data_IF_591150259512
#
_entry.id   IF_591150259512
#
_cell.length_a   1.000
_cell.length_b   1.000
_cell.length_c   1.000
_cell.angle_alpha   90.00
_cell.angle_beta   90.00
_cell.angle_gamma   90.00
#
_symmetry.space_group_name_H-M   'P 1'
#
loop_
_entity.id
_entity.type
_entity.pdbx_description
1 polymer ?
#
# COMPACT_ATOMS: atom_id res chain seq x y z
N UNK A 1 -1.11 -5.67 6.66
CA UNK A 1 -1.04 -4.37 7.38
C UNK A 1 -0.01 -4.37 8.50
N UNK A 2 0.54 -5.50 8.83
CA UNK A 2 0.92 -5.51 10.14
C UNK A 2 1.94 -3.95 10.64
N UNK A 3 1.97 -4.39 11.91
CA UNK A 3 2.70 -2.94 12.55
C UNK A 3 2.21 -1.99 12.00
N UNK A 4 0.89 -1.20 11.49
CA UNK A 4 0.13 -0.30 10.86
C UNK A 4 1.47 -0.13 9.37
N UNK A 5 1.77 -1.02 8.91
CA UNK A 5 2.63 -0.86 7.51
C UNK A 5 3.92 -0.39 7.97
N UNK A 6 4.04 -0.29 9.30
CA UNK A 6 5.27 0.75 9.42
C UNK A 6 6.50 -0.59 9.92
N UNK A 7 6.98 -0.85 8.17
CA UNK A 7 7.84 -2.35 7.90
C UNK A 7 8.05 -1.80 7.05
N UNK A 8 9.68 -2.04 6.58
CA UNK A 8 10.93 -1.81 5.27
C UNK A 8 10.33 -2.68 4.16
N UNK A 9 10.05 -3.99 4.48
CA UNK A 9 9.67 -4.86 3.84
C UNK A 9 7.78 -5.34 3.16
N UNK A 10 7.10 -3.93 3.79
CA UNK A 10 5.84 -3.93 4.11
C UNK A 10 5.26 -3.46 2.43
N UNK A 11 4.73 -4.28 1.32
CA UNK A 11 4.27 -4.02 0.48
C UNK A 11 3.30 -2.73 0.14
N UNK A 12 3.86 -1.88 -0.71
CA UNK A 12 2.55 -0.65 -0.59
C UNK A 12 2.13 -0.22 -1.44
N UNK A 13 2.87 -1.60 -2.84
CA UNK A 13 2.08 -1.09 -4.37
C UNK A 13 1.78 -2.24 -4.73
N UNK A 14 1.08 -2.81 -5.16
CA UNK A 14 -0.28 -3.43 -5.78
C UNK A 14 -0.54 -3.82 -7.25
N UNK A 15 0.35 -4.09 -8.24
CA UNK A 15 0.58 -3.97 -9.46
C UNK A 15 -0.87 -5.33 -9.86
N UNK A 16 -1.56 -4.84 -10.69
CA UNK A 16 -2.84 -6.19 -10.79
C UNK A 16 -3.07 -6.00 -12.53
N UNK A 17 -3.17 -7.04 -12.82
CA UNK A 17 -3.31 -7.62 -14.60
C UNK A 17 -5.17 -6.51 -14.61
N UNK A 18 -5.19 -6.15 -15.51
CA UNK A 18 -6.64 -5.93 -15.82
C UNK A 18 -7.40 -6.68 -15.78
N UNK A 19 -7.70 -8.29 -15.92
CA UNK A 19 -8.79 -9.14 -16.17
C UNK A 19 -9.40 -9.48 -15.44
N UNK A 20 -8.39 -9.02 -13.78
CA UNK A 20 -9.07 -9.45 -12.35
C UNK A 20 -8.86 -8.35 -11.59
N UNK A 21 -8.63 -6.98 -12.04
CA UNK A 21 -8.01 -5.88 -11.41
C UNK A 21 -9.67 -5.30 -10.24
N UNK A 22 -11.08 -5.92 -11.05
CA UNK A 22 -12.11 -5.52 -10.22
C UNK A 22 -12.36 -6.56 -9.15
N UNK A 23 -12.53 -7.95 -9.38
CA UNK A 23 -12.04 -8.58 -8.13
C UNK A 23 -10.98 -8.62 -7.12
N UNK A 24 -9.79 -8.01 -7.65
CA UNK A 24 -8.55 -8.05 -6.55
C UNK A 24 -8.99 -6.79 -5.57
N UNK A 25 -9.59 -5.42 -6.05
CA UNK A 25 -9.90 -4.03 -5.46
C UNK A 25 -11.03 -4.54 -4.58
N UNK A 26 -12.13 -5.40 -4.94
CA UNK A 26 -13.24 -5.75 -4.04
C UNK A 26 -12.23 -6.43 -2.96
N UNK A 27 -11.59 -7.46 -2.71
CA UNK A 27 -10.93 -8.51 -1.99
C UNK A 27 -10.29 -7.82 -1.12
N UNK A 28 -9.40 -6.57 -2.05
CA UNK A 28 -8.63 -5.83 -0.99
C UNK A 28 -8.86 -5.08 0.59
N UNK A 29 -10.03 -4.40 -0.62
CA UNK A 29 -10.77 -3.38 0.14
C UNK A 29 -12.37 -4.31 1.45
N UNK A 30 -12.66 -5.56 1.37
CA UNK A 30 -13.10 -6.47 1.93
C UNK A 30 -11.84 -6.55 2.89
N UNK A 31 -10.95 -6.94 3.05
CA UNK A 31 -9.66 -7.58 3.48
C UNK A 31 -9.46 -6.43 4.69
N UNK A 32 -9.29 -5.04 4.11
CA UNK A 32 -8.87 -4.22 5.04
C UNK A 32 -9.78 -3.70 5.86
N UNK A 33 -11.37 -3.46 5.16
CA UNK A 33 -12.23 -3.17 6.29
C UNK A 33 -12.49 -4.27 7.40
N UNK A 34 -11.73 -5.63 7.35
CA UNK A 34 -12.17 -6.42 8.58
C UNK A 34 -10.52 -6.08 10.12
N UNK A 35 -9.78 -5.34 9.00
CA UNK A 35 -9.02 -4.89 10.39
C UNK A 35 -8.92 -4.15 11.49
N UNK A 36 -8.81 -4.49 12.09
CA UNK A 36 -9.40 -3.49 13.42
C UNK A 36 -8.28 -2.66 13.70
N UNK A 37 -8.81 -1.53 14.13
CA UNK A 37 -7.87 -0.40 14.59
C UNK A 37 -8.07 -0.16 16.17
N UNK A 38 -7.06 -0.60 16.80
CA UNK A 38 -6.98 0.09 18.40
C UNK A 38 -6.03 0.48 19.37
N UNK A 39 -5.87 0.53 20.45
CA UNK A 39 -4.95 0.63 21.72
C UNK A 39 -3.81 -0.40 21.48
N UNK A 40 -2.37 -0.23 21.42
CA UNK A 40 -1.41 -1.75 21.39
C UNK A 40 -1.68 -2.30 22.80
N UNK A 41 -2.33 -1.48 24.32
CA UNK A 41 -2.36 -2.19 25.71
C UNK A 41 -3.06 -3.38 24.72
N UNK A 42 -4.54 -3.12 24.23
CA UNK A 42 -5.34 -4.10 24.22
C UNK A 42 -4.83 -5.16 23.58
N UNK A 43 -5.88 -6.38 24.37
CA UNK A 43 -5.42 -7.69 23.48
C UNK A 43 -6.42 -8.15 22.35
N UNK A 44 -5.83 -8.97 21.08
CA UNK A 44 -6.39 -8.88 19.96
C UNK A 44 -5.63 -8.62 18.98
N UNK A 45 -6.53 -9.49 17.88
CA UNK A 45 -5.80 -8.80 16.48
C UNK A 45 -6.36 -7.87 15.79
N UNK A 46 -5.60 -6.46 16.24
CA UNK A 46 -5.65 -5.25 15.60
C UNK A 46 -4.21 -5.07 15.32
N UNK A 47 -4.53 -3.30 14.63
CA UNK A 47 -3.16 -3.02 14.28
C UNK A 47 -3.46 -1.35 14.98
N UNK A 48 -2.27 -1.25 15.47
CA UNK A 48 -1.55 -0.14 16.91
C UNK A 48 -1.65 1.37 15.98
N UNK A 49 -1.21 2.41 16.87
CA UNK A 49 -1.28 3.78 16.30
C UNK A 49 0.44 3.49 15.81
N UNK A 50 0.32 4.45 15.07
CA UNK A 50 1.82 4.80 14.26
C UNK A 50 2.79 5.80 15.01
N UNK A 51 3.78 5.00 14.75
CA UNK A 51 5.01 5.37 15.78
C UNK A 51 4.98 7.23 16.19
N UNK A 52 5.01 8.00 15.58
CA UNK A 52 4.47 9.40 15.95
C UNK A 52 3.89 10.44 15.34
N UNK A 53 3.34 12.19 15.67
CA UNK A 53 3.16 12.95 15.17
C UNK A 53 3.23 13.28 13.96
N UNK A 54 4.77 13.24 13.79
CA UNK A 54 5.57 13.66 12.24
C UNK A 54 5.24 12.09 11.46
N UNK A 55 5.09 10.93 11.48
CA UNK A 55 4.65 9.66 10.66
C UNK A 55 3.40 10.08 10.37
N UNK A 56 2.23 10.11 11.30
CA UNK A 56 1.00 10.29 11.30
C UNK A 56 0.94 11.02 10.22
N UNK A 57 1.04 12.85 10.62
CA UNK A 57 0.99 13.63 9.44
C UNK A 57 1.25 14.03 7.92
N UNK A 58 2.85 12.61 7.97
CA UNK A 58 3.27 12.81 6.98
C UNK A 58 1.96 11.74 5.79
N UNK A 59 1.67 10.37 6.80
CA UNK A 59 0.57 9.58 5.87
C UNK A 59 -0.64 10.40 5.77
N UNK A 60 -1.49 10.77 6.45
CA UNK A 60 -2.30 11.90 6.35
C UNK A 60 -1.91 12.69 5.11
N UNK A 61 -1.18 13.36 4.72
CA UNK A 61 -0.82 14.16 3.45
C UNK A 61 -0.69 13.22 2.62
N UNK A 62 0.11 12.25 2.57
CA UNK A 62 0.03 11.32 1.26
C UNK A 62 -1.60 10.54 1.08
N UNK A 63 -2.29 10.14 1.90
CA UNK A 63 -3.98 9.83 1.57
C UNK A 63 -4.47 10.92 1.08
N UNK A 64 -4.32 12.21 1.74
CA UNK A 64 -4.66 13.23 1.04
C UNK A 64 -4.43 13.64 -0.56
N UNK A 65 -2.81 13.89 -0.96
CA UNK A 65 -2.58 13.68 -1.95
C UNK A 65 -3.11 12.44 -3.36
N UNK A 66 -3.03 11.53 -2.33
CA UNK A 66 -4.07 10.35 -3.45
C UNK A 66 -5.41 11.00 -4.18
N UNK A 67 -6.03 11.11 -2.99
CA UNK A 67 -7.17 12.21 -3.20
C UNK A 67 -7.44 13.16 -4.50
N UNK A 68 -6.40 13.98 -4.26
CA UNK A 68 -6.31 15.10 -4.67
C UNK A 68 -6.44 15.19 -6.18
N UNK A 69 -5.03 13.92 -6.04
CA UNK A 69 -4.28 13.23 -7.65
C UNK A 69 -5.35 12.06 -8.27
N UNK A 70 -6.04 12.35 -7.77
CA UNK A 70 -7.59 11.24 -9.07
C UNK A 70 -7.73 10.17 -8.19
N UNK A 71 -6.57 9.41 -7.59
CA UNK A 71 -6.89 8.11 -7.30
C UNK A 71 -8.37 7.89 -6.63
N UNK A 72 -9.11 7.00 -6.98
CA UNK A 72 -9.87 6.06 -5.98
C UNK A 72 -9.88 5.82 -4.95
N UNK A 73 -10.32 6.16 -3.59
CA UNK A 73 -10.37 5.62 -2.07
C UNK A 73 -11.41 4.67 -2.13
N UNK A 74 -11.19 3.07 -1.56
CA UNK A 74 -12.23 2.39 -1.54
C UNK A 74 -12.06 1.54 -0.04
N UNK A 75 -11.17 2.16 0.85
CA UNK A 75 -11.39 1.84 1.88
C UNK A 75 -10.68 3.02 2.95
N UNK A 76 -10.79 2.77 3.90
CA UNK A 76 -10.21 3.99 4.98
C UNK A 76 -10.47 5.36 4.88
N UNK A 77 -9.53 6.05 4.63
CA UNK A 77 -9.26 7.39 4.39
C UNK A 77 -8.77 8.39 5.60
N UNK A 78 -8.81 9.45 5.56
CA UNK A 78 -7.73 10.46 6.42
C UNK A 78 -7.85 10.36 7.91
N UNK A 79 -9.81 10.14 7.85
CA UNK A 79 -10.69 10.39 9.00
C UNK A 79 -9.72 9.55 9.78
N UNK A 80 -9.83 9.30 11.22
CA UNK A 80 -9.93 9.04 12.58
C UNK A 80 -10.89 7.58 12.94
N UNK A 81 -10.07 6.92 13.26
CA UNK A 81 -11.23 5.53 13.42
C UNK A 81 -12.08 6.07 14.62
N UNK A 82 -13.44 5.64 14.87
CA UNK A 82 -14.32 6.33 15.62
C UNK A 82 -13.94 5.28 17.09
N UNK A 83 -13.75 6.57 18.14
CA UNK A 83 -13.26 6.04 19.38
C UNK A 83 -11.87 6.42 19.77
N UNK A 84 -11.15 6.64 18.81
CA UNK A 84 -9.57 7.07 18.99
C UNK A 84 -9.50 8.17 18.08
N UNK A 85 -9.77 9.11 18.79
CA UNK A 85 -9.62 10.92 18.55
C UNK A 85 -8.20 11.31 19.22
N UNK A 86 -8.13 10.43 19.99
CA UNK A 86 -6.68 10.79 20.98
C UNK A 86 -5.75 9.72 20.20
N UNK A 87 -4.45 10.38 19.85
CA UNK A 87 -3.19 9.67 19.39
C UNK A 87 -3.32 9.33 17.97
N UNK A 88 -1.93 8.72 17.10
CA UNK A 88 -1.83 8.52 16.04
C UNK A 88 -2.39 7.06 15.21
N UNK A 89 -3.35 7.20 15.26
CA UNK A 89 -4.44 5.94 14.63
C UNK A 89 -4.85 6.37 13.21
N UNK A 90 -4.47 5.62 12.31
CA UNK A 90 -4.90 5.62 10.74
C UNK A 90 -5.58 4.38 10.62
N UNK A 91 -6.35 4.44 9.25
CA UNK A 91 -7.50 3.44 9.07
C UNK A 91 -6.50 2.72 8.13
N UNK A 92 -6.97 1.18 7.96
CA UNK A 92 -5.81 0.31 6.77
C UNK A 92 -6.74 1.18 5.31
N UNK A 93 -6.25 1.57 4.81
CA UNK A 93 -6.25 2.52 3.68
C UNK A 93 -6.01 2.00 2.13
N UNK A 94 -7.12 1.46 1.16
CA UNK A 94 -7.12 1.37 0.43
C UNK A 94 -7.12 2.44 -1.27
N UNK A 95 -6.08 2.47 -2.23
CA UNK A 95 -6.39 3.06 -3.16
C UNK A 95 -6.39 2.14 -4.48
N UNK A 96 -7.13 2.62 -5.64
CA UNK A 96 -7.06 1.85 -6.38
C UNK A 96 -7.48 3.08 -7.80
N UNK A 97 -7.54 2.72 -8.96
CA UNK A 97 -7.23 4.19 -10.36
C UNK A 97 -5.64 4.15 -10.36
N UNK A 98 -4.96 4.17 -9.22
CA UNK A 98 -3.42 4.96 -8.83
C UNK A 98 -2.43 4.60 -9.98
N UNK A 99 -2.03 5.58 -10.49
CA UNK A 99 -0.81 6.02 -11.98
C UNK A 99 0.20 5.97 -11.06
N UNK A 100 1.75 5.27 -11.84
CA UNK A 100 3.05 4.94 -11.30
C UNK A 100 3.03 6.54 -11.00
N UNK A 101 3.20 7.91 -11.66
CA UNK A 101 3.42 9.49 -11.49
C UNK A 101 2.42 10.12 -9.97
N UNK A 102 1.64 9.32 -9.53
CA UNK A 102 0.94 10.17 -8.23
C UNK A 102 1.83 9.67 -7.17
N UNK A 103 2.19 10.49 -6.30
CA UNK A 103 2.83 10.74 -4.69
C UNK A 103 2.85 9.66 -3.98
N UNK A 104 1.66 8.77 -3.91
CA UNK A 104 1.28 7.58 -3.47
C UNK A 104 1.73 6.79 -4.03
N UNK A 105 2.47 6.44 -4.86
CA UNK A 105 2.64 5.14 -6.02
C UNK A 105 4.39 5.22 -6.17
N UNK A 106 4.87 7.06 -5.25
CA UNK A 106 6.50 7.40 -5.74
C UNK A 106 7.03 7.25 -4.73
N UNK A 107 6.47 8.11 -3.53
CA UNK A 107 7.10 8.03 -1.94
C UNK A 107 6.75 6.56 -0.95
N UNK A 108 7.66 6.62 -0.18
CA UNK A 108 7.55 5.54 0.74
C UNK A 108 6.32 6.43 1.81
N UNK A 109 5.18 5.39 1.89
CA UNK A 109 4.13 5.66 2.80
C UNK A 109 4.68 5.75 4.33
N UNK A 110 4.92 4.26 4.40
CA UNK A 110 5.36 3.52 5.82
C UNK A 110 4.22 3.87 7.03
N UNK A 111 2.97 3.48 6.23
CA UNK A 111 1.87 3.25 6.87
C UNK A 111 1.12 2.43 6.44
N UNK A 112 -0.64 2.29 6.98
CA UNK A 112 -1.66 0.78 6.41
C UNK A 112 -1.93 1.25 5.07
N UNK A 113 -1.41 1.94 4.30
CA UNK A 113 -2.28 2.65 2.74
C UNK A 113 -1.19 1.45 1.87
N UNK A 114 -2.34 1.24 1.19
CA UNK A 114 -1.84 0.10 -0.26
C UNK A 114 -2.49 0.83 -1.75
N UNK A 115 -1.66 0.89 -2.44
CA UNK A 115 -1.78 2.07 -4.00
C UNK A 115 -1.91 0.71 -4.83
N UNK A 116 -2.98 0.11 -5.46
CA UNK A 116 -3.67 -0.94 -6.51
C UNK A 116 -3.19 -0.02 -7.82
N UNK A 117 -2.11 -0.36 -9.04
CA UNK A 117 -2.44 0.06 -10.34
C UNK A 117 -2.53 -1.49 -11.29
N UNK A 118 -3.31 -1.00 -11.94
CA UNK A 118 -4.00 -1.86 -12.68
C UNK A 118 -2.64 -1.57 -14.11
N UNK A 119 -2.42 -2.54 -14.67
CA UNK A 119 -1.92 -3.26 -16.11
C UNK A 119 -2.41 -4.48 -17.40
N UNK A 120 -1.52 -3.95 -18.40
CA UNK A 120 -2.25 -4.72 -19.36
C UNK A 120 -1.66 -5.91 -19.79
N UNK A 121 -0.12 -5.93 -19.72
CA UNK A 121 0.77 -6.80 -20.38
C UNK A 121 1.99 -7.08 -18.45
N UNK A 122 2.88 -8.22 -18.82
CA UNK A 122 3.96 -7.87 -18.54
C UNK A 122 5.38 -7.15 -18.48
N UNK A 123 5.17 -6.91 -19.25
CA UNK A 123 6.53 -5.57 -19.69
C UNK A 123 5.88 -4.54 -19.54
N UNK A 124 4.62 -4.15 -19.48
CA UNK A 124 3.84 -2.50 -18.52
C UNK A 124 4.23 -3.07 -17.26
N UNK A 125 3.77 -3.76 -16.27
CA UNK A 125 4.13 -4.30 -15.27
C UNK A 125 5.54 -4.31 -14.65
N UNK A 126 6.47 -5.02 -15.55
CA UNK A 126 8.33 -4.58 -15.42
C UNK A 126 8.29 -3.37 -15.48
N UNK A 127 7.80 -2.58 -16.16
CA UNK A 127 8.01 -1.04 -16.02
C UNK A 127 7.79 -0.27 -15.24
N UNK A 128 6.53 -0.62 -14.99
CA UNK A 128 6.10 0.32 -13.39
C UNK A 128 7.06 -0.24 -12.34
N UNK A 129 7.08 -1.23 -12.11
CA UNK A 129 7.81 -2.44 -10.79
C UNK A 129 9.12 -1.42 -11.17
N UNK A 130 9.99 -1.50 -12.01
CA UNK A 130 11.65 -0.63 -11.96
C UNK A 130 11.18 1.00 -12.09
N UNK A 131 10.47 1.20 -11.99
CA UNK A 131 10.29 2.83 -12.10
C UNK A 131 9.93 3.79 -10.85
N UNK A 132 10.96 2.88 -9.91
CA UNK A 132 11.16 3.28 -8.50
C UNK A 132 12.23 3.92 -7.90
N UNK A 133 12.77 4.15 -6.67
CA UNK A 133 13.75 4.35 -6.08
C UNK A 133 14.05 3.42 -5.30
N UNK A 134 12.78 2.32 -4.98
CA UNK A 134 12.19 1.79 -3.70
C UNK A 134 12.84 0.19 -4.15
N UNK A 135 13.37 -0.74 -3.47
CA UNK A 135 13.48 -2.36 -3.94
C UNK A 135 13.46 -3.49 -2.94
N UNK A 136 13.85 -2.82 -1.34
CA UNK A 136 13.97 -3.70 -0.56
C UNK A 136 13.21 -5.15 -0.71
N UNK A 137 11.41 -5.03 -0.83
CA UNK A 137 11.02 -6.25 -0.90
C UNK A 137 10.22 -6.38 -2.20
N UNK A 138 9.85 -7.06 -2.70
CA UNK A 138 9.56 -7.42 -4.34
C UNK A 138 8.96 -8.47 -3.97
N UNK A 139 7.38 -9.02 -4.59
CA UNK A 139 6.73 -10.16 -4.17
C UNK A 139 6.10 -10.41 -5.72
N UNK A 140 6.17 -11.38 -6.57
CA UNK A 140 5.74 -11.79 -7.78
C UNK A 140 4.40 -12.96 -7.52
N UNK A 141 3.23 -12.90 -7.83
CA UNK A 141 2.12 -13.90 -8.03
C UNK A 141 1.74 -14.17 -9.11
N UNK A 142 2.18 -15.63 -9.59
CA UNK A 142 1.52 -16.08 -10.95
C UNK A 142 1.57 -17.08 -10.55
N UNK A 143 0.34 -18.05 -11.74
CA UNK A 143 0.18 -19.28 -11.78
C UNK A 143 1.49 -20.02 -12.87
N UNK A 144 1.74 -18.76 -13.63
CA UNK A 144 2.88 -19.27 -14.61
C UNK A 144 4.30 -19.24 -14.15
N UNK A 145 4.64 -20.46 -14.51
CA UNK A 145 6.38 -20.87 -13.78
C UNK A 145 7.53 -20.48 -14.66
N UNK A 146 7.35 -19.60 -15.88
CA UNK A 146 7.94 -19.53 -16.71
C UNK A 146 8.71 -17.88 -16.76
N UNK A 147 7.27 -17.34 -16.20
CA UNK A 147 7.19 -15.73 -15.87
C UNK A 147 8.11 -15.67 -14.09
N UNK A 148 8.14 -16.13 -13.61
CA UNK A 148 8.36 -16.62 -12.18
C UNK A 148 10.08 -16.18 -12.42
N UNK A 149 10.56 -16.94 -13.34
CA UNK A 149 11.87 -17.59 -13.66
C UNK A 149 12.72 -16.75 -14.26
N UNK A 150 12.16 -15.77 -15.23
CA UNK A 150 12.78 -14.47 -15.66
C UNK A 150 12.67 -13.44 -15.45
N UNK A 151 11.35 -13.10 -14.66
CA UNK A 151 11.34 -11.82 -13.79
C UNK A 151 12.55 -11.57 -12.63
N UNK A 152 13.02 -10.94 -13.50
CA UNK A 152 14.65 -10.10 -12.38
C UNK A 152 14.35 -8.57 -11.64
N UNK A 153 13.94 -8.90 -11.21
CA UNK A 153 13.30 -6.99 -9.96
C UNK A 153 14.53 -6.98 -9.64
N UNK A 154 15.48 -5.59 -9.99
CA UNK A 154 16.14 -5.26 -9.40
C UNK A 154 16.44 -4.49 -8.42
N UNK A 155 17.22 -4.82 -7.57
CA UNK A 155 17.07 -3.86 -6.04
C UNK A 155 17.76 -2.51 -6.28
N UNK A 156 18.05 -1.90 -6.06
CA UNK A 156 18.76 -0.62 -6.00
C UNK A 156 20.09 -0.65 -5.71
N UNK A 157 21.47 -1.07 -6.02
CA UNK A 157 21.92 -1.16 -5.58
C UNK A 157 22.60 0.32 -4.66
N UNK A 158 22.53 -0.12 -3.71
CA UNK A 158 22.81 1.79 -2.00
C UNK A 158 24.21 1.33 -2.16
N UNK A 159 25.48 1.82 -3.15
CA UNK A 159 26.30 2.21 -2.75
C UNK A 159 26.75 2.78 -1.24
N UNK A 160 27.48 2.11 -0.45
CA UNK A 160 28.04 2.63 0.87
C UNK A 160 29.09 4.02 0.52
#
# INVERSE_FOLDING_TARGET
>A
MSNSGQSCDAPTRMLVEKSIYKRAIKEAADEANKIKVDIASKNGNHIGPVISKTQYDKIIDLINSGINEGATLVAGGPEKPNGLEKGYFVKPTIFTDVTNNMRIAKEEIFGPVLSIIPFEDEDEAISIVNDTSYGLGNYVQTQDKETVSYTHLTLPTINW
#
